data_IF_080024836336
#
_entry.id   IF_080024836336
#
_cell.length_a   1.000
_cell.length_b   1.000
_cell.length_c   1.000
_cell.angle_alpha   90.00
_cell.angle_beta   90.00
_cell.angle_gamma   90.00
#
_symmetry.space_group_name_H-M   'P 1'
#
loop_
_entity.id
_entity.type
_entity.pdbx_description
1 polymer ?
#
# COMPACT_ATOMS: atom_id res chain seq x y z
N UNK A 1 1.13 -15.01 -10.13
CA UNK A 1 1.07 -13.72 -11.06
C UNK A 1 0.35 -13.13 -10.77
N UNK A 2 0.39 -11.81 -10.28
CA UNK A 2 -0.22 -11.16 -10.15
C UNK A 2 -1.27 -10.47 -11.80
N UNK A 3 -2.44 -10.22 -12.10
CA UNK A 3 -2.91 -9.67 -12.78
C UNK A 3 -2.49 -8.08 -13.55
N UNK A 4 -2.23 -8.11 -14.49
CA UNK A 4 -2.00 -6.47 -14.75
C UNK A 4 -2.34 -5.90 -16.16
N UNK A 5 -2.68 -4.68 -16.87
CA UNK A 5 -2.74 -4.41 -17.86
C UNK A 5 -3.77 -4.78 -18.48
N UNK A 6 -5.33 -5.51 -17.80
CA UNK A 6 -5.95 -5.54 -18.30
C UNK A 6 -7.44 -4.53 -19.00
N UNK A 7 -7.89 -5.52 -20.07
CA UNK A 7 -8.43 -4.26 -20.65
C UNK A 7 -9.27 -3.37 -19.68
N UNK A 8 -9.89 -2.19 -19.97
CA UNK A 8 -11.10 -1.41 -19.13
C UNK A 8 -10.56 -0.41 -19.24
N UNK A 9 -11.31 0.92 -18.29
CA UNK A 9 -10.98 2.45 -18.76
C UNK A 9 -10.31 2.46 -18.13
N UNK A 10 -9.24 3.55 -19.00
CA UNK A 10 -8.43 4.26 -18.43
C UNK A 10 -8.65 5.31 -17.25
N UNK A 11 -7.28 5.29 -16.23
CA UNK A 11 -7.60 6.52 -15.12
C UNK A 11 -8.19 7.86 -15.13
N UNK A 12 -9.69 7.87 -14.62
CA UNK A 12 -10.29 9.74 -14.41
C UNK A 12 -9.77 10.30 -13.42
N UNK A 13 -9.17 11.29 -13.17
CA UNK A 13 -9.01 11.57 -12.22
C UNK A 13 -10.19 12.69 -11.29
N UNK A 14 -10.90 12.78 -12.75
CA UNK A 14 -12.41 13.68 -11.73
C UNK A 14 -13.09 12.06 -11.53
N UNK A 15 -13.03 10.85 -11.09
CA UNK A 15 -13.76 10.33 -10.57
C UNK A 15 -13.23 9.40 -9.40
N UNK A 16 -11.93 10.55 -9.09
CA UNK A 16 -11.45 10.60 -7.55
C UNK A 16 -11.83 11.84 -6.68
N UNK A 17 -12.87 11.86 -6.05
CA UNK A 17 -13.51 12.87 -5.68
C UNK A 17 -12.54 13.78 -4.52
N UNK A 18 -12.45 15.00 -4.05
CA UNK A 18 -11.68 16.12 -3.83
C UNK A 18 -11.40 15.24 -2.11
N UNK A 19 -11.96 15.07 -1.62
CA UNK A 19 -11.70 14.33 -0.07
C UNK A 19 -10.93 13.11 -0.48
N UNK A 20 -11.65 12.49 -0.97
CA UNK A 20 -10.56 11.35 -1.24
C UNK A 20 -9.66 11.30 -1.52
N UNK A 21 -8.92 12.41 -2.36
CA UNK A 21 -8.06 13.10 -2.83
C UNK A 21 -6.77 13.37 -1.61
N UNK A 22 -7.85 13.83 -0.78
CA UNK A 22 -6.76 14.70 1.05
C UNK A 22 -6.29 13.30 1.20
N UNK A 23 -7.69 12.43 1.20
CA UNK A 23 -7.28 11.02 2.15
C UNK A 23 -6.33 10.48 1.73
N UNK A 24 -6.19 9.76 0.22
CA UNK A 24 -5.28 9.42 -0.64
C UNK A 24 -3.68 9.89 -0.37
N UNK A 25 -4.00 10.95 -0.54
CA UNK A 25 -2.14 11.77 0.11
C UNK A 25 -1.33 11.51 1.30
N UNK A 26 -2.49 11.25 2.08
CA UNK A 26 -1.91 10.54 3.24
C UNK A 26 -1.86 9.17 3.14
N UNK A 27 -2.50 8.23 2.73
CA UNK A 27 -2.74 6.91 2.88
C UNK A 27 -1.71 6.13 1.86
N UNK A 28 -1.59 6.79 0.64
CA UNK A 28 -1.00 6.47 -0.55
C UNK A 28 -0.29 7.53 -1.54
N UNK A 29 0.88 8.24 -1.04
CA UNK A 29 1.80 9.37 -1.07
C UNK A 29 2.68 8.27 -2.52
N UNK A 30 2.93 8.93 -3.61
CA UNK A 30 4.29 8.95 -4.34
C UNK A 30 5.40 9.05 -3.78
N UNK A 31 6.42 8.15 -3.17
CA UNK A 31 7.66 8.36 -2.26
C UNK A 31 8.74 8.65 -2.67
N UNK A 32 8.61 8.30 -4.30
CA UNK A 32 9.59 8.51 -4.88
C UNK A 32 9.86 9.60 -5.95
N UNK A 33 8.57 10.02 -6.70
CA UNK A 33 8.51 11.59 -7.27
C UNK A 33 7.90 12.80 -6.93
N UNK A 34 6.83 12.32 -5.76
CA UNK A 34 6.29 13.09 -5.69
C UNK A 34 4.80 13.63 -6.31
N UNK A 35 4.80 12.79 -7.54
CA UNK A 35 4.01 13.00 -8.30
C UNK A 35 2.35 12.43 -7.59
N UNK A 36 1.85 12.15 -6.71
CA UNK A 36 0.96 11.16 -6.12
C UNK A 36 -0.34 11.25 -7.60
N UNK A 37 -0.82 11.97 -8.43
CA UNK A 37 -1.81 11.53 -8.87
C UNK A 37 -1.22 11.17 -10.28
N UNK A 38 0.06 10.87 -11.05
CA UNK A 38 0.90 10.40 -11.70
C UNK A 38 0.72 8.85 -11.54
N UNK A 39 0.79 8.26 -10.14
CA UNK A 39 1.23 7.41 -9.41
C UNK A 39 -0.10 6.93 -9.22
N UNK A 40 -1.15 7.09 -8.83
CA UNK A 40 -2.22 6.61 -9.12
C UNK A 40 -2.83 6.79 -9.85
N UNK A 41 -2.37 6.93 -10.94
CA UNK A 41 -2.59 6.80 -12.17
C UNK A 41 -2.03 5.46 -13.22
N UNK A 42 -1.18 5.39 -12.69
CA UNK A 42 0.02 4.10 -13.12
C UNK A 42 -0.70 2.78 -12.11
N UNK A 43 -1.08 3.13 -10.87
CA UNK A 43 -1.65 1.51 -10.08
C UNK A 43 -2.87 1.87 -10.75
N UNK A 44 -3.91 2.58 -10.89
CA UNK A 44 -5.21 2.20 -12.10
C UNK A 44 -4.84 1.24 -13.47
N UNK A 45 -4.00 2.29 -13.92
CA UNK A 45 -3.67 1.53 -15.21
C UNK A 45 -3.32 0.49 -15.19
N UNK A 46 -2.41 0.25 -14.50
CA UNK A 46 -1.62 -1.27 -14.41
C UNK A 46 -2.38 -1.97 -13.60
N UNK A 47 -2.93 -2.18 -12.64
CA UNK A 47 -3.53 -2.99 -11.42
C UNK A 47 -5.28 -2.70 -10.92
N UNK A 48 -5.71 -1.55 -11.17
CA UNK A 48 -7.26 -1.42 -10.72
C UNK A 48 -7.98 -1.83 -11.81
N UNK A 49 -7.91 -1.66 -13.20
CA UNK A 49 -8.51 -2.18 -14.59
C UNK A 49 -8.88 -3.73 -14.14
N UNK A 50 -8.05 -4.58 -13.63
CA UNK A 50 -8.45 -6.00 -13.31
C UNK A 50 -9.27 -6.10 -12.42
N UNK A 51 -10.11 -5.07 -11.72
CA UNK A 51 -10.91 -5.55 -10.87
C UNK A 51 -12.12 -4.91 -11.44
N UNK A 52 -12.39 -3.75 -12.42
CA UNK A 52 -13.40 -2.79 -12.80
C UNK A 52 -14.83 -3.39 -12.74
N UNK A 53 -14.52 -4.79 -12.75
CA UNK A 53 -15.91 -5.55 -13.33
C UNK A 53 -16.58 -5.85 -11.82
N UNK A 54 -15.69 -5.35 -10.71
CA UNK A 54 -16.55 -5.65 -9.26
C UNK A 54 -16.15 -3.96 -8.47
N UNK A 55 -15.09 -3.37 -8.75
CA UNK A 55 -14.83 -2.29 -8.37
C UNK A 55 -14.32 -1.19 -9.13
N UNK A 56 -15.56 -0.20 -9.53
CA UNK A 56 -15.28 0.77 -10.63
C UNK A 56 -13.78 2.09 -9.76
N UNK A 57 -13.29 2.80 -10.36
CA UNK A 57 -12.40 3.10 -10.20
C UNK A 57 -12.47 4.05 -8.90
N UNK A 58 -13.40 4.76 -8.31
CA UNK A 58 -13.85 5.49 -7.09
C UNK A 58 -13.71 4.32 -6.07
N UNK A 59 -14.47 3.35 -6.35
CA UNK A 59 -14.42 2.09 -5.25
C UNK A 59 -12.98 1.64 -5.12
N UNK A 60 -12.24 1.46 -5.74
CA UNK A 60 -11.20 0.24 -5.93
C UNK A 60 -10.14 1.41 -5.01
N UNK A 61 -10.11 2.68 -5.17
CA UNK A 61 -9.53 3.82 -4.10
C UNK A 61 -10.15 3.85 -2.75
N UNK A 62 -11.47 3.90 -2.36
CA UNK A 62 -11.73 4.03 -1.36
C UNK A 62 -11.67 3.05 -0.83
N UNK A 63 -11.39 1.63 -1.27
CA UNK A 63 -11.40 0.14 -0.38
C UNK A 63 -9.85 -0.18 -0.05
N UNK A 64 -8.98 0.69 -1.03
CA UNK A 64 -7.81 0.71 -0.86
C UNK A 64 -7.40 2.00 0.44
N UNK A 65 -8.01 2.92 0.21
CA UNK A 65 -8.17 3.68 1.81
C UNK A 65 -8.61 3.21 3.09
N UNK A 66 -9.52 2.46 2.92
CA UNK A 66 -10.17 2.17 4.06
C UNK A 66 -9.45 0.38 5.00
N UNK A 67 -8.67 -0.43 3.90
CA UNK A 67 -7.30 -1.10 3.93
C UNK A 67 -6.45 -0.50 4.40
N UNK A 68 -5.82 0.56 4.73
CA UNK A 68 -4.92 1.41 5.09
C UNK A 68 -5.13 1.94 6.31
N UNK A 69 -6.40 2.20 6.68
CA UNK A 69 -7.19 2.55 7.77
C UNK A 69 -6.87 1.34 8.70
N UNK A 70 -7.45 -0.11 8.38
CA UNK A 70 -8.06 -0.88 8.95
C UNK A 70 -7.19 -1.70 9.63
N UNK A 71 -5.65 -1.32 9.69
CA UNK A 71 -4.50 -2.10 10.13
C UNK A 71 -3.10 -0.78 9.91
N UNK A 72 -2.86 -0.10 10.97
CA UNK A 72 -1.65 0.68 11.47
C UNK A 72 -0.60 -0.06 12.05
N UNK A 73 -0.08 -0.61 10.76
CA UNK A 73 1.40 -1.49 10.80
C UNK A 73 2.43 -0.69 11.60
N UNK A 74 2.59 0.27 11.83
CA UNK A 74 3.51 0.89 12.44
C UNK A 74 3.04 1.15 13.86
N UNK A 75 1.97 1.57 13.60
CA UNK A 75 1.68 1.48 15.71
C UNK A 75 1.75 0.09 16.15
N UNK A 76 1.33 -1.44 15.23
CA UNK A 76 1.49 -2.20 15.39
C UNK A 76 2.44 -2.88 16.02
N UNK A 77 3.80 -2.35 15.18
CA UNK A 77 5.24 -2.42 15.64
C UNK A 77 5.90 -2.13 16.45
N UNK A 78 5.49 -0.97 16.83
CA UNK A 78 5.62 0.21 17.61
C UNK A 78 5.07 -0.55 19.08
N UNK A 79 4.40 -1.04 18.88
CA UNK A 79 3.90 -1.65 20.63
C UNK A 79 4.48 -2.91 20.75
N UNK A 80 5.42 -3.13 19.79
CA UNK A 80 6.06 -4.38 19.82
C UNK A 80 7.63 -4.00 20.34
N UNK A 81 7.91 -2.74 20.31
CA UNK A 81 8.96 -2.12 20.73
C UNK A 81 9.44 -2.28 19.55
N UNK A 82 9.60 -2.37 18.42
CA UNK A 82 10.04 -2.62 16.83
C UNK A 82 9.86 -1.10 16.16
N UNK A 83 10.60 -0.52 15.93
CA UNK A 83 10.86 1.35 15.51
C UNK A 83 12.14 1.13 14.53
N UNK A 84 12.26 1.72 13.08
CA UNK A 84 12.84 2.19 12.47
C UNK A 84 13.95 2.04 12.99
N UNK A 85 15.58 1.58 12.61
CA UNK A 85 16.62 1.85 13.14
C UNK A 85 17.50 1.53 11.97
N UNK A 86 18.65 2.41 11.80
CA UNK A 86 19.98 2.09 10.54
C UNK A 86 21.08 0.94 11.57
N UNK A 87 20.74 0.35 12.54
CA UNK A 87 22.07 -0.30 13.43
C UNK A 87 21.27 -1.62 14.06
N UNK A 88 20.28 -1.72 14.08
CA UNK A 88 19.62 -2.92 14.64
C UNK A 88 18.70 -3.50 13.66
N UNK A 89 18.94 -4.91 13.62
CA UNK A 89 18.67 -5.84 13.09
C UNK A 89 17.46 -6.54 13.93
N UNK A 90 16.46 -7.00 13.09
CA UNK A 90 15.32 -7.36 13.37
C UNK A 90 14.98 -9.30 12.18
N UNK A 91 14.59 -10.24 12.93
CA UNK A 91 14.70 -11.43 12.81
C UNK A 91 13.19 -11.47 11.68
N UNK A 92 12.70 -11.78 11.47
CA UNK A 92 11.45 -12.10 10.20
C UNK A 92 10.51 -12.64 11.17
N UNK A 93 10.79 -13.32 12.72
CA UNK A 93 9.76 -13.37 13.25
C UNK A 93 9.63 -12.61 13.82
N UNK A 94 10.37 -11.50 14.64
CA UNK A 94 10.27 -10.11 15.36
C UNK A 94 9.39 -9.42 14.18
N UNK A 95 9.48 -9.68 13.21
CA UNK A 95 8.32 -8.50 12.54
C UNK A 95 6.86 -9.38 12.40
N UNK A 96 7.13 -10.49 11.80
CA UNK A 96 5.99 -10.84 11.40
C UNK A 96 4.63 -11.54 12.20
N UNK A 97 5.61 -11.95 13.69
CA UNK A 97 4.87 -12.10 14.63
C UNK A 97 3.54 -11.41 15.49
N UNK A 98 3.74 -10.03 15.55
CA UNK A 98 2.98 -9.01 15.99
C UNK A 98 2.46 -8.54 15.09
N UNK A 99 2.17 -8.54 14.06
CA UNK A 99 1.45 -8.36 13.03
C UNK A 99 0.47 -9.39 12.49
N UNK A 100 0.54 -10.55 12.75
CA UNK A 100 0.07 -11.66 12.78
C UNK A 100 -1.04 -11.86 13.77
N UNK A 101 -0.61 -11.82 15.22
CA UNK A 101 -1.40 -11.17 16.76
C UNK A 101 -2.43 -10.02 16.24
N UNK A 102 -2.22 -8.86 15.64
CA UNK A 102 -2.83 -8.07 15.26
C UNK A 102 -4.13 -8.47 14.66
N UNK A 103 -3.45 -8.81 12.94
CA UNK A 103 -4.42 -9.00 12.29
C UNK A 103 -5.22 -10.35 12.06
N UNK A 104 -4.57 -11.42 12.61
CA UNK A 104 -5.02 -12.77 12.90
C UNK A 104 -4.54 -13.74 10.97
N UNK A 105 -3.74 -12.81 10.33
CA UNK A 105 -3.36 -13.35 9.07
C UNK A 105 -2.17 -12.98 9.38
N UNK A 106 -1.34 -13.93 8.10
CA UNK A 106 0.31 -13.71 8.34
C UNK A 106 0.66 -13.20 7.02
N UNK A 107 1.27 -12.00 7.39
CA UNK A 107 1.66 -10.99 6.35
C UNK A 107 2.75 -11.62 5.36
N UNK A 108 2.86 -10.99 4.05
CA UNK A 108 4.32 -11.44 3.40
C UNK A 108 4.72 -10.56 3.14
N UNK A 109 5.98 -10.42 3.86
CA UNK A 109 7.46 -9.75 4.44
C UNK A 109 8.39 -9.58 2.63
N UNK A 110 8.50 -8.13 2.36
CA UNK A 110 9.58 -8.33 1.26
C UNK A 110 10.63 -7.23 1.42
N UNK A 111 11.55 -7.57 1.23
CA UNK A 111 13.18 -6.73 1.51
C UNK A 111 13.42 -6.44 0.31
N UNK A 112 14.30 -5.41 0.44
CA UNK A 112 15.38 -5.09 -0.64
C UNK A 112 16.48 -5.09 -0.12
N UNK A 113 17.55 -5.56 -0.51
CA UNK A 113 18.56 -5.86 0.37
C UNK A 113 19.66 -4.63 -0.45
N UNK A 114 20.61 -4.27 0.20
CA UNK A 114 21.82 -3.04 0.65
C UNK A 114 22.80 -3.60 -0.07
N UNK A 115 22.95 -2.79 -1.68
CA UNK A 115 23.87 -3.03 -2.18
C UNK A 115 24.99 -2.49 -1.60
N UNK A 116 25.48 -1.99 -0.57
CA UNK A 116 26.73 -1.38 0.21
C UNK A 116 27.11 -2.81 1.30
N UNK A 117 26.64 -3.90 0.87
CA UNK A 117 26.84 -4.97 2.37
C UNK A 117 27.31 -6.25 0.83
N UNK A 118 27.56 -5.62 0.07
CA UNK A 118 27.85 -7.05 -1.05
C UNK A 118 29.04 -6.80 -1.84
#
# INVERSE_FOLDING_TARGET
>A
RMPSKCTGSLFNFRKVYPQLRSDLKISWPDVESGNDTRFWESEWNKHGRCSEASLNQMQYFERSHAMWISYNITEILKNASIVPSATKNWTYSDIVSPIKRATKRTPLLRCKYDKSTQ
#
